data_IF_208296788316
#
_entry.id   IF_208296788316
#
_cell.length_a   1.000
_cell.length_b   1.000
_cell.length_c   1.000
_cell.angle_alpha   90.00
_cell.angle_beta   90.00
_cell.angle_gamma   90.00
#
_symmetry.space_group_name_H-M   'P 1'
#
loop_
_entity.id
_entity.type
_entity.pdbx_description
1 polymer ?
#
# COMPACT_ATOMS: atom_id res chain seq x y z
N UNK A 1 -7.02 21.74 21.37
CA UNK A 1 -8.55 21.73 19.99
C UNK A 1 -8.51 20.34 19.88
N UNK A 2 -9.74 19.64 20.49
CA UNK A 2 -9.83 18.82 20.20
C UNK A 2 -10.72 18.79 18.73
N UNK A 3 -9.98 17.99 17.51
CA UNK A 3 -10.58 18.07 16.49
C UNK A 3 -11.51 16.63 15.89
N UNK A 4 -12.72 17.04 15.98
CA UNK A 4 -13.58 15.62 15.46
C UNK A 4 -14.08 15.48 14.01
N UNK A 5 -14.03 14.69 13.45
CA UNK A 5 -14.07 14.24 11.93
C UNK A 5 -15.38 12.68 12.22
N UNK A 6 -16.17 12.50 10.89
CA UNK A 6 -17.18 11.30 10.28
C UNK A 6 -15.92 10.00 10.32
N UNK A 7 -14.86 10.00 9.63
CA UNK A 7 -13.93 9.00 9.57
C UNK A 7 -12.73 9.78 10.17
N UNK A 8 -11.70 8.90 11.28
CA UNK A 8 -10.76 8.86 10.94
C UNK A 8 -9.89 7.53 10.01
N UNK A 9 -8.63 7.90 8.95
CA UNK A 9 -8.14 7.09 8.07
C UNK A 9 -6.69 7.20 8.92
N UNK A 10 -6.25 5.95 9.37
CA UNK A 10 -4.71 6.19 10.09
C UNK A 10 -3.63 5.57 8.98
N UNK A 11 -2.89 6.61 8.53
CA UNK A 11 -1.62 5.40 7.26
C UNK A 11 -2.28 5.93 5.73
N UNK A 12 -1.28 7.09 5.52
CA UNK A 12 -2.00 7.51 4.24
C UNK A 12 -0.93 6.50 2.81
N UNK A 13 -1.03 5.00 3.62
CA UNK A 13 -0.89 3.97 2.71
C UNK A 13 -1.28 4.01 1.27
N UNK A 14 -1.13 2.52 -0.06
CA UNK A 14 -1.49 1.89 -1.08
C UNK A 14 -3.54 2.39 -0.64
N UNK A 15 -3.64 1.30 0.77
CA UNK A 15 -5.15 1.27 0.93
C UNK A 15 -5.46 2.59 1.61
N UNK A 16 -4.79 3.19 2.33
CA UNK A 16 -5.17 4.43 3.42
C UNK A 16 -5.68 5.46 2.06
N UNK A 17 -4.83 5.71 1.38
CA UNK A 17 -5.19 6.57 -0.20
C UNK A 17 -6.38 6.39 -0.98
N UNK A 18 -6.79 4.79 -1.29
CA UNK A 18 -7.87 4.56 -1.80
C UNK A 18 -9.04 4.85 -1.49
N UNK A 19 -8.66 4.22 -0.04
CA UNK A 19 -10.48 4.04 1.29
C UNK A 19 -10.64 5.88 1.15
N UNK A 20 -9.80 6.67 2.11
CA UNK A 20 -10.19 8.22 1.51
C UNK A 20 -10.49 9.05 0.63
N UNK A 21 -9.80 8.37 -0.73
CA UNK A 21 -10.34 8.95 -1.68
C UNK A 21 -11.57 8.52 -2.05
N UNK A 22 -11.86 7.58 -1.69
CA UNK A 22 -13.09 7.07 -2.72
C UNK A 22 -14.25 7.53 -1.86
N UNK A 23 -13.98 7.50 -0.06
CA UNK A 23 -15.36 7.85 0.65
C UNK A 23 -15.38 9.28 0.34
N UNK A 24 -14.33 10.05 0.15
CA UNK A 24 -14.25 11.14 0.16
C UNK A 24 -14.99 11.32 -1.27
N UNK A 25 -14.91 11.12 -2.62
CA UNK A 25 -16.06 10.85 -3.62
C UNK A 25 -17.23 10.79 -3.37
N UNK A 26 -17.19 9.54 -2.49
CA UNK A 26 -18.98 9.08 -2.64
C UNK A 26 -20.09 9.84 -1.62
N UNK A 27 -19.24 11.01 -0.67
CA UNK A 27 -20.18 11.81 -0.37
C UNK A 27 -19.67 13.21 0.41
N UNK A 28 -20.28 13.42 1.63
CA UNK A 28 -19.69 14.73 2.19
C UNK A 28 -19.68 14.66 3.73
N UNK A 29 -19.03 13.55 4.19
CA UNK A 29 -19.00 13.16 5.81
C UNK A 29 -17.32 13.73 5.70
N UNK A 30 -17.19 13.94 6.90
CA UNK A 30 -16.08 14.38 6.98
C UNK A 30 -14.45 13.81 7.64
N UNK A 31 -13.52 14.01 6.99
CA UNK A 31 -12.55 12.74 6.71
C UNK A 31 -11.32 13.41 6.97
N UNK A 32 -10.35 12.61 8.05
CA UNK A 32 -9.21 13.00 8.56
C UNK A 32 -7.98 11.53 8.14
N UNK A 33 -7.25 11.79 7.18
CA UNK A 33 -6.42 10.87 6.57
C UNK A 33 -4.93 11.29 7.46
N UNK A 34 -4.41 10.50 8.49
CA UNK A 34 -2.98 10.88 9.00
C UNK A 34 -2.33 10.40 8.60
N UNK A 35 -1.25 10.69 8.38
CA UNK A 35 0.14 9.64 7.80
C UNK A 35 1.23 10.52 8.45
N UNK A 36 1.77 9.43 8.99
CA UNK A 36 3.46 10.04 10.01
C UNK A 36 4.08 10.59 9.66
N UNK A 37 4.80 10.22 8.11
CA UNK A 37 5.77 10.66 6.99
C UNK A 37 5.30 11.98 6.51
N UNK A 38 6.02 12.69 5.39
CA UNK A 38 5.87 13.34 4.84
C UNK A 38 5.38 13.54 3.41
N UNK A 39 5.10 14.88 2.72
CA UNK A 39 4.42 14.45 1.28
C UNK A 39 5.33 14.20 0.39
N UNK A 40 4.77 13.70 -0.83
CA UNK A 40 4.85 12.83 -2.23
C UNK A 40 5.76 13.59 -3.43
N UNK A 41 5.72 15.03 -2.84
CA UNK A 41 6.34 15.66 -4.01
C UNK A 41 7.80 15.78 -3.64
N UNK A 42 8.13 14.79 -4.50
CA UNK A 42 9.80 15.31 -4.49
C UNK A 42 10.37 14.03 -5.45
N UNK A 43 11.32 14.76 -6.26
CA UNK A 43 12.26 14.32 -7.83
C UNK A 43 12.19 12.77 -7.38
N UNK A 44 12.96 12.29 -6.05
CA UNK A 44 13.31 10.81 -5.77
C UNK A 44 12.27 10.31 -6.04
N UNK A 45 11.14 10.66 -5.61
CA UNK A 45 9.88 9.78 -5.36
C UNK A 45 9.21 9.76 -7.06
N UNK A 46 9.32 10.51 -8.06
CA UNK A 46 8.94 10.59 -9.17
C UNK A 46 9.60 9.69 -10.00
N UNK A 47 10.71 10.08 -9.72
CA UNK A 47 11.62 9.56 -10.82
C UNK A 47 11.79 7.69 -10.48
N UNK A 48 11.09 6.98 -11.53
CA UNK A 48 11.38 5.38 -10.98
C UNK A 48 13.23 4.65 -10.50
N UNK A 49 14.30 5.42 -11.57
CA UNK A 49 15.14 4.89 -10.92
C UNK A 49 15.53 5.07 -9.76
N UNK A 50 15.60 6.33 -9.12
CA UNK A 50 15.66 7.40 -7.79
C UNK A 50 15.59 6.23 -7.17
N UNK A 51 14.53 5.51 -6.80
CA UNK A 51 14.27 4.43 -5.17
C UNK A 51 15.79 3.65 -5.06
N UNK A 52 16.37 3.76 -5.85
CA UNK A 52 17.86 2.87 -5.27
C UNK A 52 19.32 3.98 -4.41
N UNK A 53 18.37 4.97 -4.29
CA UNK A 53 19.20 6.41 -3.84
C UNK A 53 18.73 5.89 -2.05
N UNK A 54 17.16 5.68 -1.87
CA UNK A 54 16.77 6.11 -0.69
C UNK A 54 16.33 4.97 -0.04
N UNK A 55 16.05 3.68 -1.11
CA UNK A 55 15.84 2.02 -0.73
C UNK A 55 17.07 1.70 0.58
N UNK A 56 17.84 1.68 0.26
CA UNK A 56 18.73 1.01 1.11
C UNK A 56 18.81 1.74 2.60
N UNK A 57 18.42 2.55 3.40
CA UNK A 57 18.47 2.87 4.59
C UNK A 57 17.32 3.60 5.12
N UNK A 58 17.03 3.65 6.53
CA UNK A 58 15.86 4.00 7.21
C UNK A 58 16.19 5.75 6.54
N UNK A 59 15.05 6.48 6.80
CA UNK A 59 14.96 7.79 6.57
C UNK A 59 13.68 8.72 5.70
N UNK A 60 13.35 9.32 5.69
CA UNK A 60 12.18 10.19 5.55
C UNK A 60 11.07 9.59 4.65
N UNK A 61 11.72 8.76 3.59
CA UNK A 61 10.68 7.64 2.58
C UNK A 61 10.50 6.41 3.05
N UNK A 62 11.91 5.81 3.82
CA UNK A 62 11.49 4.49 4.16
C UNK A 62 12.12 4.21 5.83
N UNK A 63 10.64 3.80 6.28
CA UNK A 63 11.01 3.66 8.08
C UNK A 63 11.98 2.53 8.10
N UNK A 64 12.33 1.66 7.58
CA UNK A 64 13.56 0.66 7.65
C UNK A 64 13.65 -0.17 8.75
N UNK A 65 12.43 -0.75 8.49
CA UNK A 65 12.10 -2.50 9.33
C UNK A 65 13.26 -3.01 8.96
N UNK A 66 13.77 -4.12 10.57
CA UNK A 66 14.27 -4.49 10.36
C UNK A 66 13.94 -6.44 11.19
N UNK A 67 13.69 -7.27 10.20
CA UNK A 67 13.69 -8.60 11.37
C UNK A 67 14.67 -8.33 12.31
N UNK A 68 14.32 -9.80 13.76
CA UNK A 68 14.91 -10.14 14.57
C UNK A 68 15.66 -10.67 13.48
N UNK A 69 16.91 -11.35 14.28
CA UNK A 69 17.95 -12.63 13.94
C UNK A 69 17.27 -13.89 13.46
N UNK A 70 17.26 -14.32 11.69
CA UNK A 70 16.02 -15.10 11.14
C UNK A 70 17.44 -16.66 11.49
N UNK A 71 16.93 -17.46 12.34
CA UNK A 71 18.06 -18.75 12.60
C UNK A 71 17.86 -19.48 10.95
N UNK A 72 16.77 -19.58 10.12
CA UNK A 72 17.07 -20.24 8.72
C UNK A 72 17.73 -19.39 7.48
N UNK A 73 18.71 -18.44 8.45
CA UNK A 73 19.31 -17.30 7.61
C UNK A 73 20.68 -17.04 8.03
N UNK A 74 21.45 -17.54 8.51
CA UNK A 74 22.17 -17.70 9.23
C UNK A 74 22.81 -16.75 10.49
N UNK A 75 21.38 -16.17 10.95
CA UNK A 75 21.05 -15.03 12.21
C UNK A 75 21.21 -13.59 11.86
N UNK A 76 20.85 -13.66 10.46
CA UNK A 76 21.05 -12.33 9.60
C UNK A 76 19.84 -11.40 9.96
N UNK A 77 19.69 -10.09 9.74
CA UNK A 77 18.60 -9.65 10.51
C UNK A 77 18.73 -9.31 8.93
N UNK A 78 17.17 -9.70 8.11
CA UNK A 78 16.84 -8.72 7.00
C UNK A 78 16.68 -7.78 7.15
N UNK A 79 16.82 -6.75 6.04
CA UNK A 79 15.69 -5.25 6.04
C UNK A 79 14.57 -5.88 4.91
N UNK A 80 13.88 -4.91 5.30
CA UNK A 80 12.29 -4.89 5.22
C UNK A 80 12.32 -3.42 4.86
N UNK A 81 11.94 -2.66 3.81
CA UNK A 81 12.18 -1.33 3.71
C UNK A 81 10.43 -1.27 3.70
N UNK A 82 10.05 0.28 4.41
CA UNK A 82 8.51 0.49 4.10
C UNK A 82 8.44 1.31 3.77
N UNK A 83 7.35 1.98 2.89
CA UNK A 83 7.31 3.82 2.63
C UNK A 83 6.73 4.33 4.04
N UNK A 84 7.25 5.29 4.14
CA UNK A 84 7.11 6.60 4.85
C UNK A 84 6.73 7.90 4.18
N UNK A 85 5.32 8.27 4.22
CA UNK A 85 4.35 9.34 3.71
C UNK A 85 3.62 9.37 2.95
N UNK A 86 3.09 10.16 2.34
CA UNK A 86 1.84 9.89 1.71
C UNK A 86 1.93 8.71 0.16
N UNK A 87 1.15 8.19 0.20
CA UNK A 87 1.63 6.77 -0.88
C UNK A 87 1.80 5.67 -0.04
N UNK A 88 2.90 5.38 1.18
CA UNK A 88 3.14 4.95 1.44
C UNK A 88 4.26 3.80 1.21
N UNK A 89 4.10 2.03 1.07
CA UNK A 89 4.88 1.44 -0.09
C UNK A 89 4.58 1.35 -1.69
N UNK A 90 3.94 2.18 -2.20
CA UNK A 90 3.77 2.57 -3.36
C UNK A 90 4.57 3.47 -3.55
N UNK A 91 5.25 4.33 -2.86
CA UNK A 91 5.86 5.58 -3.05
C UNK A 91 7.42 5.00 -3.12
N UNK A 92 7.98 3.56 -2.88
CA UNK A 92 9.16 3.33 -2.70
C UNK A 92 9.27 1.73 -3.48
N UNK A 93 8.33 1.10 -4.17
CA UNK A 93 8.13 0.05 -4.81
C UNK A 93 8.58 -0.16 -6.14
N UNK A 94 9.20 -1.12 -6.88
CA UNK A 94 9.83 -1.60 -7.68
C UNK A 94 8.13 -0.96 -8.86
N UNK A 95 6.76 -1.06 -9.04
CA UNK A 95 6.10 -0.28 -9.71
C UNK A 95 5.20 -1.55 -10.63
N UNK A 96 5.72 -2.79 -10.42
CA UNK A 96 5.00 -3.73 -11.00
C UNK A 96 4.29 -3.74 -10.25
N UNK A 97 3.12 -4.00 -11.81
CA UNK A 97 1.72 -4.36 -11.41
C UNK A 97 0.96 -5.72 -11.63
N UNK A 98 1.04 -6.37 -11.16
CA UNK A 98 0.04 -7.98 -10.78
C UNK A 98 -1.26 -8.05 -10.11
N UNK A 99 -1.88 -8.70 -10.18
CA UNK A 99 -3.19 -9.52 -9.28
C UNK A 99 -2.72 -10.45 -8.62
N UNK A 100 -3.19 -10.93 -7.54
CA UNK A 100 -3.11 -12.60 -7.37
C UNK A 100 -3.96 -13.58 -8.48
N UNK A 101 -3.61 -14.70 -8.45
CA UNK A 101 -4.71 -15.77 -9.29
C UNK A 101 -6.23 -15.96 -8.70
N UNK A 102 -7.08 -15.89 -9.83
CA UNK A 102 -8.47 -16.02 -9.36
C UNK A 102 -8.57 -16.74 -7.73
N UNK A 103 -8.08 -18.22 -7.67
CA UNK A 103 -7.58 -19.34 -6.24
C UNK A 103 -7.36 -18.75 -5.39
N UNK A 104 -6.38 -17.31 -5.26
CA UNK A 104 -5.65 -16.91 -3.98
C UNK A 104 -7.26 -16.32 -3.58
N UNK A 105 -7.91 -15.44 -3.80
CA UNK A 105 -9.40 -14.97 -3.55
C UNK A 105 -10.39 -15.71 -3.20
N UNK A 106 -10.09 -16.91 -4.05
CA UNK A 106 -11.21 -17.95 -3.40
C UNK A 106 -11.69 -18.52 -2.26
N UNK A 107 -9.83 -18.96 -2.33
CA UNK A 107 -9.30 -19.29 -0.83
C UNK A 107 -9.89 -18.32 0.45
N UNK A 108 -9.71 -17.34 0.38
CA UNK A 108 -10.52 -16.37 0.81
C UNK A 108 -11.43 -16.13 1.36
N UNK A 109 -12.30 -16.12 0.31
CA UNK A 109 -13.96 -16.51 0.72
C UNK A 109 -14.34 -17.60 1.36
N UNK A 110 -13.35 -18.70 0.94
CA UNK A 110 -13.48 -20.23 1.62
C UNK A 110 -12.90 -19.96 2.94
N UNK A 111 -12.20 -19.30 3.54
CA UNK A 111 -11.71 -19.27 4.70
C UNK A 111 -12.97 -17.95 5.63
N UNK A 112 -13.72 -17.27 5.26
CA UNK A 112 -14.91 -17.11 5.77
C UNK A 112 -14.81 -15.62 5.22
N UNK A 113 -13.83 -14.95 4.49
CA UNK A 113 -13.94 -13.79 3.85
C UNK A 113 -15.35 -13.37 2.82
N UNK A 114 -16.30 -13.44 3.40
CA UNK A 114 -17.56 -13.19 2.77
C UNK A 114 -17.39 -11.86 1.71
N UNK A 115 -17.75 -12.16 0.72
CA UNK A 115 -17.51 -11.27 -1.09
C UNK A 115 -16.14 -10.56 -1.33
N UNK A 116 -15.50 -11.35 -0.66
CA UNK A 116 -14.21 -11.50 -1.23
C UNK A 116 -13.51 -12.57 -2.45
N UNK A 117 -14.59 -13.92 -2.65
CA UNK A 117 -14.47 -14.51 -3.60
C UNK A 117 -14.02 -13.49 -5.33
N UNK A 118 -13.01 -14.26 -6.16
CA UNK A 118 -12.46 -13.58 -7.73
C UNK A 118 -13.86 -12.66 -8.20
N UNK A 119 -14.73 -13.07 -8.18
CA UNK A 119 -15.66 -12.84 -9.30
C UNK A 119 -16.29 -11.11 -8.34
N UNK A 120 -16.27 -11.30 -7.33
CA UNK A 120 -16.26 -10.16 -5.99
C UNK A 120 -15.78 -8.92 -6.49
N UNK A 121 -14.02 -9.52 -6.06
CA UNK A 121 -12.59 -8.28 -6.14
C UNK A 121 -12.72 -7.92 -7.54
N UNK A 122 -12.79 -8.83 -8.79
CA UNK A 122 -12.44 -8.04 -9.75
C UNK A 122 -13.18 -6.96 -10.35
N UNK A 123 -14.13 -6.66 -10.29
CA UNK A 123 -15.15 -5.35 -10.55
C UNK A 123 -13.91 -4.09 -9.85
N UNK A 124 -13.55 -4.64 -8.70
CA UNK A 124 -12.73 -3.38 -8.20
C UNK A 124 -11.67 -3.40 -8.62
N UNK A 125 -10.59 -4.99 -8.84
CA UNK A 125 -9.71 -4.28 -9.90
C UNK A 125 -9.70 -3.48 -11.27
N UNK A 126 -10.80 -3.63 -11.67
CA UNK A 126 -11.14 -3.00 -13.07
C UNK A 126 -11.33 -1.62 -12.36
N UNK A 127 -11.95 -1.39 -11.49
CA UNK A 127 -12.47 0.19 -11.05
C UNK A 127 -11.00 0.90 -10.64
N UNK A 128 -10.12 -0.02 -10.31
CA UNK A 128 -9.02 0.70 -9.67
C UNK A 128 -8.06 1.30 -10.84
N UNK A 129 -8.19 0.42 -11.90
CA UNK A 129 -7.03 0.25 -13.10
C UNK A 129 -7.61 1.43 -14.01
N UNK A 130 -6.40 2.14 -14.59
CA UNK A 130 -6.42 2.71 -15.96
C UNK A 130 -5.16 2.18 -16.89
N UNK A 131 -5.54 1.43 -17.42
CA UNK A 131 -4.66 0.67 -18.40
C UNK A 131 -4.28 1.24 -19.88
N UNK A 132 -3.40 1.33 -19.82
CA UNK A 132 -2.56 2.66 -21.26
C UNK A 132 -3.06 0.97 -22.83
N UNK A 133 -3.15 0.13 -22.40
CA UNK A 133 -2.76 -0.91 -23.73
C UNK A 133 -4.07 -1.99 -23.51
N UNK A 134 -4.43 -2.55 -22.55
CA UNK A 134 -5.60 -3.67 -22.96
C UNK A 134 -6.50 -3.55 -22.30
N UNK A 135 -6.87 -2.16 -21.69
CA UNK A 135 -8.54 -1.45 -21.23
C UNK A 135 -8.55 -1.02 -23.15
N UNK A 136 -9.27 -1.65 -23.50
CA UNK A 136 -9.83 -1.75 -25.09
C UNK A 136 -10.78 -0.69 -24.86
N UNK A 137 -12.26 -0.79 -25.43
CA UNK A 137 -13.83 -0.07 -24.83
C UNK A 137 -13.84 -0.31 -23.43
N UNK A 138 -15.31 0.62 -22.77
CA UNK A 138 -15.57 0.66 -21.35
C UNK A 138 -16.01 -0.88 -20.76
N UNK A 139 -15.92 -2.40 -21.76
CA UNK A 139 -16.40 -3.57 -21.78
C UNK A 139 -15.64 -4.54 -21.29
N UNK A 140 -13.73 -3.71 -21.31
CA UNK A 140 -12.96 -5.18 -21.52
C UNK A 140 -13.42 -5.99 -19.89
N UNK A 141 -13.30 -7.88 -19.74
CA UNK A 141 -14.12 -8.39 -18.73
C UNK A 141 -12.77 -8.30 -17.48
N UNK A 142 -11.64 -7.70 -18.30
CA UNK A 142 -10.38 -8.08 -17.00
C UNK A 142 -9.83 -6.76 -17.07
N UNK A 143 -9.71 -5.38 -17.61
CA UNK A 143 -9.00 -4.07 -17.26
C UNK A 143 -9.90 -3.27 -17.36
N UNK A 144 -9.41 -2.54 -16.43
CA UNK A 144 -10.16 -1.03 -16.26
C UNK A 144 -9.28 0.09 -16.84
N UNK A 145 -9.97 1.17 -17.68
CA UNK A 145 -9.63 1.86 -18.59
C UNK A 145 -9.43 3.28 -18.00
N UNK A 146 -10.37 3.51 -16.91
CA UNK A 146 -11.17 4.67 -16.20
C UNK A 146 -10.61 5.21 -14.89
N UNK A 147 -9.94 3.96 -14.14
CA UNK A 147 -9.27 3.78 -12.68
C UNK A 147 -8.44 5.01 -12.60
N UNK A 148 -8.41 5.47 -11.43
CA UNK A 148 -7.04 6.15 -10.88
C UNK A 148 -6.00 5.87 -10.87
N UNK A 149 -5.85 4.43 -10.79
CA UNK A 149 -4.17 3.91 -11.40
C UNK A 149 -3.86 3.80 -12.69
N UNK A 150 -3.04 4.45 -13.04
CA UNK A 150 -2.55 4.45 -14.35
C UNK A 150 -1.62 3.36 -14.43
N UNK A 151 -1.75 2.17 -15.38
CA UNK A 151 -1.15 1.38 -15.85
C UNK A 151 -0.46 0.90 -16.89
N UNK A 152 0.51 0.69 -17.28
CA UNK A 152 1.41 1.17 -18.71
C UNK A 152 2.86 0.07 -18.84
N UNK A 153 3.03 -0.40 -20.15
CA UNK A 153 3.91 -0.33 -20.37
C UNK A 153 5.26 -0.03 -20.15
N UNK A 154 6.90 -0.27 -19.53
CA UNK A 154 7.56 0.30 -20.04
C UNK A 154 8.30 1.38 -21.17
N UNK A 155 8.54 2.24 -20.79
CA UNK A 155 8.65 3.66 -21.36
C UNK A 155 9.93 3.11 -21.98
N UNK A 156 11.05 2.41 -21.20
CA UNK A 156 12.63 2.38 -21.68
C UNK A 156 13.01 1.04 -20.94
N UNK A 157 12.18 0.20 -21.32
CA UNK A 157 12.89 -1.47 -20.84
C UNK A 157 14.66 -1.39 -20.90
N UNK A 158 14.77 -2.14 -19.95
CA UNK A 158 16.43 -2.95 -20.32
C UNK A 158 16.64 -3.42 -21.54
N UNK A 159 17.55 -3.07 -22.66
CA UNK A 159 17.38 -3.67 -23.61
C UNK A 159 17.79 -5.36 -24.04
N UNK A 160 18.59 -5.28 -22.59
CA UNK A 160 19.09 -7.03 -22.24
C UNK A 160 17.77 -8.08 -21.87
N UNK A 161 16.67 -7.34 -21.01
CA UNK A 161 15.69 -8.05 -20.99
C UNK A 161 15.10 -9.06 -22.05
N UNK A 162 15.27 -8.53 -23.14
CA UNK A 162 15.22 -9.53 -24.47
C UNK A 162 15.36 -10.72 -24.37
N UNK A 163 17.12 -10.71 -24.79
CA UNK A 163 17.62 -11.95 -24.21
C UNK A 163 17.18 -13.03 -23.42
N UNK A 164 16.55 -12.95 -22.09
CA UNK A 164 15.93 -13.26 -21.36
C UNK A 164 14.89 -13.86 -21.91
N UNK A 165 13.95 -12.98 -22.43
CA UNK A 165 12.68 -13.48 -22.87
C UNK A 165 12.71 -14.51 -23.56
N UNK A 166 13.65 -14.32 -24.73
CA UNK A 166 13.77 -15.17 -25.81
C UNK A 166 14.99 -16.62 -25.39
N UNK A 167 15.45 -16.20 -24.50
CA UNK A 167 16.15 -17.59 -23.97
C UNK A 167 15.06 -18.46 -23.23
N UNK A 168 14.52 -17.75 -22.33
CA UNK A 168 13.25 -18.58 -21.59
C UNK A 168 12.01 -19.31 -22.80
N UNK A 169 11.89 -18.71 -23.92
CA UNK A 169 11.16 -19.16 -24.70
C UNK A 169 11.86 -20.22 -25.85
N UNK A 170 12.99 -20.27 -26.21
CA UNK A 170 13.84 -20.95 -26.73
C UNK A 170 13.75 -22.52 -25.52
N UNK A 171 13.58 -21.98 -24.40
CA UNK A 171 13.94 -23.48 -23.23
C UNK A 171 11.92 -23.79 -22.95
N UNK A 172 11.22 -23.64 -23.65
CA UNK A 172 9.89 -23.83 -23.74
C UNK A 172 9.01 -23.29 -22.59
N UNK A 173 9.26 -22.10 -22.41
CA UNK A 173 8.51 -21.40 -21.41
C UNK A 173 7.76 -20.00 -22.23
N UNK A 174 6.08 -20.18 -21.93
CA UNK A 174 5.56 -19.57 -22.75
C UNK A 174 5.57 -18.13 -22.65
N UNK A 175 5.46 -17.38 -24.00
CA UNK A 175 5.50 -16.00 -24.30
C UNK A 175 4.32 -15.54 -23.51
N UNK A 176 3.98 -14.38 -22.25
CA UNK A 176 3.08 -13.86 -21.47
C UNK A 176 2.78 -12.49 -21.84
N UNK A 177 1.84 -12.18 -22.87
CA UNK A 177 1.67 -10.25 -23.07
C UNK A 177 0.52 -9.70 -21.85
N UNK A 178 0.47 -10.28 -20.72
CA UNK A 178 -0.75 -9.97 -20.02
C UNK A 178 -0.84 -10.51 -18.47
N UNK A 179 -0.16 -10.39 -17.71
CA UNK A 179 0.54 -11.20 -16.44
C UNK A 179 -0.91 -10.95 -15.55
N UNK A 180 -1.79 -10.12 -16.13
CA UNK A 180 -3.42 -9.69 -15.09
C UNK A 180 -4.40 -10.28 -16.25
N UNK A 181 -3.93 -11.37 -17.03
CA UNK A 181 -5.06 -11.86 -18.31
C UNK A 181 -5.63 -13.30 -17.70
N UNK A 182 -6.40 -14.54 -18.41
CA UNK A 182 -6.53 -15.01 -17.99
C UNK A 182 -5.91 -16.37 -17.86
N UNK A 183 -4.56 -16.02 -18.23
CA UNK A 183 -3.22 -16.88 -17.64
C UNK A 183 -2.16 -16.32 -17.56
N UNK A 184 -1.55 -16.81 -16.26
CA UNK A 184 -0.50 -15.70 -15.91
C UNK A 184 0.55 -15.52 -15.94
N UNK A 185 0.89 -17.40 -16.09
CA UNK A 185 1.88 -18.36 -16.60
C UNK A 185 2.85 -17.93 -17.40
N UNK A 186 4.06 -17.97 -17.41
CA UNK A 186 4.86 -17.36 -18.75
C UNK A 186 6.36 -16.78 -18.68
N UNK A 187 6.35 -15.78 -19.63
CA UNK A 187 7.67 -15.05 -19.79
C UNK A 187 7.07 -13.70 -20.65
N UNK A 188 7.76 -12.95 -19.83
CA UNK A 188 6.88 -11.12 -20.63
C UNK A 188 7.51 -10.07 -19.56
N UNK A 189 6.74 -8.86 -20.53
CA UNK A 189 7.28 -7.53 -20.06
C UNK A 189 6.01 -7.33 -18.70
N UNK A 190 6.50 -6.65 -17.36
CA UNK A 190 5.63 -6.39 -16.37
C UNK A 190 4.98 -5.02 -16.47
N UNK A 191 4.00 -5.18 -16.86
CA UNK A 191 3.41 -3.79 -16.96
C UNK A 191 3.87 -3.12 -15.07
N UNK A 192 3.57 -1.94 -15.53
CA UNK A 192 3.82 -0.72 -14.03
C UNK A 192 2.98 0.31 -14.18
N UNK A 193 2.77 0.97 -12.59
CA UNK A 193 2.11 1.81 -12.21
C UNK A 193 3.00 3.00 -12.29
N UNK A 194 3.39 3.15 -14.20
CA UNK A 194 3.91 4.93 -14.07
C UNK A 194 2.92 5.72 -14.90
N UNK A 195 2.99 6.69 -15.45
CA UNK A 195 2.41 7.62 -15.93
C UNK A 195 3.32 8.79 -16.44
N UNK A 196 3.23 8.96 -18.03
CA UNK A 196 4.28 9.73 -18.49
C UNK A 196 5.84 9.53 -18.10
N UNK A 197 6.38 8.40 -18.03
CA UNK A 197 7.46 8.10 -17.41
C UNK A 197 7.80 8.16 -16.01
N UNK A 198 6.94 9.20 -15.17
CA UNK A 198 6.90 8.80 -13.81
C UNK A 198 5.90 7.62 -12.84
N UNK A 199 6.58 7.75 -11.48
CA UNK A 199 5.58 7.05 -10.76
C UNK A 199 4.71 7.38 -10.47
N UNK A 200 3.49 6.38 -10.58
CA UNK A 200 1.89 7.20 -10.23
C UNK A 200 1.72 6.56 -8.84
N UNK A 201 2.45 6.46 -7.58
CA UNK A 201 1.51 6.07 -6.41
C UNK A 201 0.25 6.50 -6.17
N UNK A 202 -0.34 5.97 -4.79
CA UNK A 202 -1.76 5.78 -4.61
C UNK A 202 -2.00 6.89 -4.07
N UNK A 203 -1.35 8.14 -3.01
CA UNK A 203 -1.56 9.35 -3.27
C UNK A 203 -1.67 9.98 -4.48
N UNK A 204 -1.05 10.18 -5.63
CA UNK A 204 -1.13 10.53 -6.34
C UNK A 204 -2.55 10.37 -7.26
N UNK A 205 -2.69 8.71 -7.26
CA UNK A 205 -4.18 8.21 -7.75
C UNK A 205 -5.39 8.90 -7.31
N UNK A 206 -5.32 8.67 -5.87
CA UNK A 206 -6.65 8.56 -5.19
C UNK A 206 -7.12 10.48 -4.38
N UNK A 207 -5.59 10.95 -4.08
CA UNK A 207 -5.88 12.04 -2.82
C UNK A 207 -5.36 13.72 -4.04
N UNK A 208 -4.64 13.48 -4.92
CA UNK A 208 -4.37 14.98 -5.27
C UNK A 208 -4.52 14.40 -7.00
N UNK A 209 -4.81 13.36 -7.91
CA UNK A 209 -5.28 13.36 -9.18
C UNK A 209 -4.37 13.72 -10.02
N UNK A 210 -3.10 13.39 -10.09
CA UNK A 210 -1.97 13.98 -10.31
C UNK A 210 -1.29 15.35 -10.56
N UNK A 211 -1.78 16.06 -9.59
CA UNK A 211 -1.51 17.75 -9.33
C UNK A 211 -0.20 17.46 -7.89
N UNK A 212 1.07 17.41 -8.65
CA UNK A 212 2.30 17.54 -8.13
C UNK A 212 1.94 18.62 -7.61
N UNK A 213 1.49 19.82 -7.37
CA UNK A 213 1.84 21.56 -7.14
C UNK A 213 0.19 21.69 -5.94
N UNK A 214 -0.53 20.56 -5.54
CA UNK A 214 -1.39 20.14 -4.60
C UNK A 214 -0.95 20.80 -3.24
N UNK A 215 -0.64 21.42 -2.60
CA UNK A 215 -0.33 21.64 -1.07
C UNK A 215 -1.61 21.23 -0.24
N UNK A 216 -2.87 20.82 -0.33
CA UNK A 216 -3.57 20.30 0.47
C UNK A 216 -3.36 18.80 -0.03
N UNK A 217 -3.32 18.10 -0.66
CA UNK A 217 -3.13 17.15 -1.35
C UNK A 217 -4.47 16.16 -0.99
N UNK A 218 -5.59 17.07 -1.13
CA UNK A 218 -6.77 16.66 -1.05
C UNK A 218 -7.71 16.63 -2.43
N UNK A 219 -6.98 17.25 -3.83
CA UNK A 219 -7.74 16.72 -4.79
C UNK A 219 -8.37 17.69 -5.06
N UNK A 220 -9.14 19.36 -4.06
CA UNK A 220 -9.65 20.08 -4.40
C UNK A 220 -11.50 19.97 -3.11
N UNK A 221 -11.31 18.56 -2.70
CA UNK A 221 -12.54 18.17 -1.79
C UNK A 221 -12.29 18.82 -0.42
N UNK A 222 -12.77 19.50 -0.13
CA UNK A 222 -12.57 20.45 1.41
C UNK A 222 -12.91 19.70 2.46
N UNK A 223 -13.97 18.57 2.52
CA UNK A 223 -14.12 17.70 3.53
C UNK A 223 -12.82 16.52 3.95
N UNK A 224 -12.06 16.45 2.95
CA UNK A 224 -10.60 15.64 3.33
C UNK A 224 -9.62 16.32 3.38
N UNK A 225 -9.01 16.04 4.83
CA UNK A 225 -8.36 16.62 5.56
C UNK A 225 -7.09 15.62 5.38
N UNK A 226 -6.08 15.77 4.35
CA UNK A 226 -4.97 15.11 4.30
C UNK A 226 -3.49 15.92 5.88
N UNK A 227 -3.40 15.12 6.96
CA UNK A 227 -2.58 15.45 7.88
C UNK A 227 -1.23 14.72 7.51
N UNK A 228 -0.26 15.16 6.97
CA UNK A 228 1.28 15.08 7.30
C UNK A 228 1.95 14.92 8.26
N UNK A 229 3.03 14.03 8.55
CA UNK A 229 3.73 14.29 10.00
C UNK A 229 2.97 13.92 11.42
N UNK A 230 1.59 13.26 10.90
CA UNK A 230 0.82 13.27 11.98
C UNK A 230 1.12 11.52 12.87
N UNK A 231 1.90 11.46 13.60
CA UNK A 231 2.26 10.06 13.85
C UNK A 231 1.06 9.46 14.73
N UNK A 232 -0.21 8.63 14.30
CA UNK A 232 -0.87 8.22 15.16
C UNK A 232 -0.29 6.98 16.44
N UNK A 233 -0.41 7.47 17.96
CA UNK A 233 0.56 6.74 18.80
C UNK A 233 -0.73 5.65 19.33
N UNK A 234 -2.08 5.65 19.72
CA UNK A 234 -2.94 4.91 20.04
C UNK A 234 -4.73 5.41 19.48
N UNK A 235 -5.26 4.14 19.54
CA UNK A 235 -6.63 4.73 19.30
C UNK A 235 -7.50 4.62 20.48
N UNK A 236 -8.55 5.45 20.59
CA UNK A 236 -9.15 5.67 22.08
C UNK A 236 -10.34 4.83 21.94
N UNK A 237 -10.82 4.37 23.19
CA UNK A 237 -11.99 3.27 23.26
C UNK A 237 -12.72 4.16 24.06
N UNK A 238 -14.00 4.09 23.97
CA UNK A 238 -15.56 3.90 25.25
C UNK A 238 -15.81 2.67 25.21
N UNK A 239 -15.61 2.00 26.18
CA UNK A 239 -15.54 0.11 26.32
C UNK A 239 -15.04 -0.37 25.33
N UNK A 240 -15.33 -0.52 24.06
CA UNK A 240 -15.17 -1.18 23.32
C UNK A 240 -14.95 -0.71 21.75
N UNK A 241 -15.78 0.64 21.85
CA UNK A 241 -15.77 1.20 20.46
C UNK A 241 -14.76 2.48 20.12
N UNK A 242 -14.29 2.16 19.36
CA UNK A 242 -13.13 3.32 18.93
C UNK A 242 -13.94 4.46 18.67
N UNK A 243 -13.21 5.28 19.33
CA UNK A 243 -13.77 6.67 18.85
C UNK A 243 -13.16 7.89 19.04
N UNK A 244 -11.67 8.02 18.54
CA UNK A 244 -10.78 8.90 18.01
C UNK A 244 -9.04 7.88 18.19
N UNK A 245 -8.30 8.83 17.87
CA UNK A 245 -6.99 8.53 18.08
C UNK A 245 -6.04 9.70 18.74
N UNK A 246 -5.09 9.53 19.76
CA UNK A 246 -3.84 10.37 20.12
C UNK A 246 -2.88 10.11 18.79
N UNK A 247 -2.49 11.40 18.69
CA UNK A 247 -1.06 11.66 17.59
C UNK A 247 -0.57 12.37 17.59
N UNK A 248 1.08 12.02 17.67
CA UNK A 248 1.95 13.00 17.71
C UNK A 248 2.24 14.06 16.45
N UNK A 249 2.07 15.12 16.79
CA UNK A 249 2.02 16.00 15.63
C UNK A 249 2.89 17.40 15.94
N UNK A 250 3.87 17.98 15.24
CA UNK A 250 4.38 19.28 15.66
C UNK A 250 4.66 19.72 16.86
N UNK A 251 6.03 18.54 17.68
CA UNK A 251 5.99 18.76 18.93
C UNK A 251 5.06 18.48 19.96
N UNK A 252 3.84 18.04 20.23
CA UNK A 252 2.82 17.60 21.05
C UNK A 252 2.24 16.61 20.58
N UNK A 253 1.03 15.90 21.29
CA UNK A 253 -0.13 15.08 21.45
C UNK A 253 -1.36 16.18 21.13
N UNK A 254 -1.89 15.41 20.24
CA UNK A 254 -3.24 15.66 19.83
C UNK A 254 -4.15 15.00 19.84
N UNK A 255 -5.31 14.74 20.38
CA UNK A 255 -6.90 13.72 20.31
C UNK A 255 -7.07 14.21 19.50
N UNK A 256 -7.67 13.42 18.24
CA UNK A 256 -8.49 13.41 17.22
C UNK A 256 -9.82 12.77 16.98
N UNK A 257 -11.09 13.07 17.45
CA UNK A 257 -12.57 12.10 17.83
C UNK A 257 -13.17 11.63 16.52
N UNK A 258 -13.34 10.69 16.27
CA UNK A 258 -14.28 9.94 15.28
C UNK A 258 -15.87 9.85 15.51
N UNK A 259 -16.47 10.27 14.77
CA UNK A 259 -18.02 10.27 15.05
C UNK A 259 -18.79 8.91 14.09
N UNK A 260 -17.70 8.63 13.38
CA UNK A 260 -18.57 6.80 13.13
C UNK A 260 -16.78 6.18 13.29
N UNK A 261 -15.94 5.72 12.43
CA UNK A 261 -15.52 5.21 12.44
C UNK A 261 -13.34 5.54 12.27
N UNK A 262 -12.79 4.75 13.07
CA UNK A 262 -11.31 4.77 12.72
C UNK A 262 -10.99 3.45 12.29
N UNK A 263 -10.16 3.70 10.89
CA UNK A 263 -9.96 2.50 9.97
C UNK A 263 -8.27 2.96 9.81
N UNK A 264 -7.90 1.74 10.61
CA UNK A 264 -6.13 0.99 10.60
C UNK A 264 -5.60 0.94 8.90
N UNK A 265 -4.97 1.79 8.15
CA UNK A 265 -4.26 1.65 7.40
C UNK A 265 -2.80 1.52 7.01
N UNK A 266 -2.23 1.71 8.09
CA UNK A 266 -1.30 1.52 8.57
C UNK A 266 0.07 0.42 8.28
N UNK A 267 -0.63 -0.59 6.90
CA UNK A 267 0.13 -1.64 6.60
C UNK A 267 0.41 -3.07 7.45
N UNK A 268 1.38 -3.89 6.97
CA UNK A 268 1.14 -5.08 7.79
C UNK A 268 2.02 -4.90 9.11
N UNK A 269 2.88 -4.14 9.29
CA UNK A 269 3.71 -4.23 10.32
C UNK A 269 2.83 -3.18 11.36
N UNK A 270 2.54 -2.02 10.76
CA UNK A 270 1.98 -0.83 11.50
C UNK A 270 0.59 -0.96 11.99
N UNK A 271 -0.64 -0.94 11.47
CA UNK A 271 -2.00 -1.83 11.91
C UNK A 271 -1.46 -2.51 12.93
N UNK A 272 -1.04 -3.57 13.14
CA UNK A 272 -1.18 -4.42 14.73
C UNK A 272 -0.24 -4.47 15.58
N UNK A 273 0.94 -3.24 15.50
CA UNK A 273 1.36 -2.72 16.30
C UNK A 273 0.25 -1.42 16.83
N UNK A 274 0.08 -0.78 16.27
CA UNK A 274 -0.88 -0.07 17.02
C UNK A 274 -1.73 -0.20 17.65
N UNK A 275 -2.65 -1.92 16.99
CA UNK A 275 -3.49 -2.19 17.96
C UNK A 275 -3.06 -2.54 19.02
N UNK A 276 -1.95 -3.31 19.25
CA UNK A 276 -1.79 -3.72 20.56
C UNK A 276 -1.01 -2.24 21.48
N UNK A 277 -0.38 -1.53 20.79
CA UNK A 277 -0.20 0.25 21.39
C UNK A 277 -1.48 0.26 22.37
N UNK A 278 -3.07 -0.29 21.71
CA UNK A 278 -4.19 0.47 22.18
C UNK A 278 -5.24 -0.68 22.98
N UNK A 279 -4.42 -1.36 22.97
CA UNK A 279 -4.85 -2.04 23.99
C UNK A 279 -5.51 -3.84 23.97
N UNK A 280 -5.61 -4.04 22.01
CA UNK A 280 -5.92 -4.71 21.32
C UNK A 280 -5.41 -5.86 20.86
N UNK A 281 -5.07 -7.40 21.58
CA UNK A 281 -4.03 -7.97 21.02
C UNK A 281 -3.71 -9.25 21.82
N UNK A 282 -2.41 -10.03 22.06
CA UNK A 282 -2.74 -10.75 22.78
C UNK A 282 -2.18 -10.67 24.15
N UNK A 283 -3.25 -10.32 25.34
CA UNK A 283 -3.55 -10.43 26.47
C UNK A 283 -2.29 -10.34 27.09
N UNK A 284 -1.35 -11.41 27.34
CA UNK A 284 -0.31 -11.64 28.50
C UNK A 284 1.01 -10.54 27.59
N UNK A 285 1.38 -11.04 26.55
CA UNK A 285 1.91 -9.73 25.88
C UNK A 285 1.50 -8.38 26.41
N UNK A 286 0.68 -7.95 25.96
CA UNK A 286 0.35 -6.04 26.33
C UNK A 286 0.19 -6.23 28.00
N UNK A 287 0.12 -6.71 28.62
CA UNK A 287 0.39 -7.10 30.46
C UNK A 287 1.77 -6.74 30.59
N UNK A 288 2.40 -7.78 29.73
CA UNK A 288 4.22 -7.64 29.62
C UNK A 288 4.57 -6.32 29.98
N UNK A 289 3.91 -5.39 28.49
CA UNK A 289 4.23 -4.25 27.90
C UNK A 289 3.64 -3.12 29.70
N UNK A 290 2.79 -3.71 30.12
CA UNK A 290 2.36 -2.44 30.84
C UNK A 290 0.65 -2.00 30.31
N UNK A 291 0.24 -2.36 29.06
CA UNK A 291 -0.41 -1.74 28.04
C UNK A 291 -1.56 -2.13 28.42
N UNK A 292 -2.97 -1.48 28.81
CA UNK A 292 -4.35 -1.73 29.39
C UNK A 292 -5.10 -2.52 28.35
N UNK A 293 -5.78 -3.59 28.67
CA UNK A 293 -6.05 -4.62 27.94
C UNK A 293 -7.29 -3.93 27.64
N UNK A 294 -8.21 -3.99 26.58
CA UNK A 294 -9.29 -3.83 25.77
C UNK A 294 -9.63 -4.57 25.25
N UNK A 295 -9.47 -5.47 24.53
CA UNK A 295 -9.50 -6.44 24.11
C UNK A 295 -8.13 -7.59 23.72
N UNK A 296 -9.00 -8.75 24.37
CA UNK A 296 -7.66 -10.19 24.05
C UNK A 296 -8.21 -10.69 22.94
N UNK A 297 -7.28 -10.68 21.68
CA UNK A 297 -6.83 -10.98 20.19
C UNK A 297 -5.86 -11.74 19.77
N UNK A 298 -5.69 -12.36 20.30
CA UNK A 298 -4.02 -13.26 20.09
C UNK A 298 -3.48 -13.22 18.65
N UNK A 299 -4.53 -13.11 17.82
CA UNK A 299 -4.32 -12.92 16.54
C UNK A 299 -3.40 -11.92 16.04
N UNK A 300 -3.46 -10.69 16.78
CA UNK A 300 -2.60 -10.16 16.14
C UNK A 300 -1.38 -9.50 16.69
N UNK A 301 -0.88 -9.17 15.38
CA UNK A 301 0.76 -9.40 14.99
C UNK A 301 0.73 -10.93 14.48
N UNK A 302 0.20 -11.91 14.62
CA UNK A 302 0.54 -13.46 14.16
C UNK A 302 0.23 -12.95 12.94
N UNK A 303 0.47 -14.17 12.02
CA UNK A 303 0.25 -15.10 10.96
C UNK A 303 0.77 -13.97 9.41
N UNK A 304 1.63 -13.49 10.04
CA UNK A 304 2.62 -12.95 8.73
C UNK A 304 2.99 -13.49 7.59
N UNK A 305 2.83 -13.38 6.64
CA UNK A 305 3.39 -14.09 5.48
C UNK A 305 3.58 -13.15 4.69
N UNK A 306 5.10 -13.41 3.66
CA UNK A 306 5.80 -12.66 2.95
C UNK A 306 6.60 -13.22 1.97
N UNK A 307 7.39 -12.97 0.96
CA UNK A 307 7.40 -13.74 -0.49
C UNK A 307 9.25 -13.22 -0.42
N UNK A 308 9.98 -14.90 0.14
CA UNK A 308 11.31 -14.85 0.53
C UNK A 308 11.90 -14.57 -0.66
N UNK A 309 12.82 -13.47 -1.39
CA UNK A 309 13.61 -13.33 -2.45
C UNK A 309 15.22 -13.36 -2.34
N UNK A 310 15.26 -14.23 -3.67
CA UNK A 310 16.99 -14.23 -3.80
C UNK A 310 17.67 -14.01 -5.01
N UNK A 311 18.67 -12.84 -4.93
CA UNK A 311 19.16 -12.38 -6.24
C UNK A 311 20.35 -13.20 -6.65
N UNK A 312 20.23 -13.77 -8.10
CA UNK A 312 21.16 -14.23 -8.99
C UNK A 312 21.66 -13.26 -9.83
N UNK A 313 22.75 -13.01 -9.70
CA UNK A 313 23.43 -11.79 -10.40
C UNK A 313 24.47 -12.44 -11.39
N UNK A 314 24.53 -12.16 -12.69
CA UNK A 314 25.31 -12.49 -13.52
C UNK A 314 26.28 -11.45 -14.44
N UNK A 315 27.50 -11.62 -14.77
CA UNK A 315 28.07 -10.70 -15.27
C UNK A 315 27.96 -11.11 -16.97
N UNK A 316 27.19 -10.39 -18.02
CA UNK A 316 27.41 -10.40 -19.35
C UNK A 316 28.50 -9.36 -20.11
N UNK A 317 29.22 -10.44 -20.93
CA UNK A 317 30.26 -9.50 -21.92
C UNK A 317 29.05 -8.91 -22.52
N UNK A 318 29.58 -7.42 -22.45
CA UNK A 318 29.04 -6.03 -23.51
C UNK A 318 29.37 -6.64 -24.96
#
# INVERSE_FOLDING_TARGET
MEATFDYLVVGAGSAGCALAGRLADSGNDSIALLEAGGHDHHVLVRTPAAGAAFLPRAGSRNVGYRTVPQEGLDGRRVSLPGGRGLGGSSLISAMIYTRGRPADYDAWADAGCDGWSWVDVLPYFRRAECNARLAGEDDDPLHGGTGPLHVSDLRSPNPFAHHFIDAAQRAGIVRNGDFNGDEQEGVGWYQVTQHNGERWNAARAYLHGGNARNRTSNGGRSHLHVLTGAHVLRVLFERRRAVGVVAWRDGKELEIRARREVILAAGAFGSPQLLMASGVGPMMHLRELGVPVVHDLPGVGANLQDHVDVSVQRRVRA
#
